data_IF_159951932604
#
_entry.id   IF_159951932604
#
_cell.length_a   1.000
_cell.length_b   1.000
_cell.length_c   1.000
_cell.angle_alpha   90.00
_cell.angle_beta   90.00
_cell.angle_gamma   90.00
#
_symmetry.space_group_name_H-M   'P 1'
#
loop_
_entity.id
_entity.type
_entity.pdbx_description
1 polymer ?
#
# COMPACT_ATOMS: atom_id res chain seq x y z
N UNK A 1 35.05 -34.30 -15.54
CA UNK A 1 33.54 -33.20 -15.38
C UNK A 1 34.23 -32.42 -16.52
N UNK A 2 33.21 -31.84 -17.33
CA UNK A 2 33.52 -30.81 -18.54
C UNK A 2 32.59 -29.60 -18.08
N UNK A 3 32.74 -28.64 -17.47
CA UNK A 3 32.49 -27.75 -17.36
C UNK A 3 32.03 -26.92 -18.09
N UNK A 4 30.92 -26.58 -18.94
CA UNK A 4 30.25 -25.58 -19.89
C UNK A 4 29.98 -23.92 -19.77
N UNK A 5 31.68 -23.73 -19.46
CA UNK A 5 31.23 -22.37 -19.36
C UNK A 5 30.89 -22.01 -20.84
N UNK A 6 29.78 -21.11 -20.27
CA UNK A 6 28.76 -19.98 -21.50
C UNK A 6 29.81 -19.43 -21.90
N UNK A 7 30.00 -19.16 -23.14
CA UNK A 7 31.22 -18.22 -23.87
C UNK A 7 30.25 -17.09 -24.57
N UNK A 8 29.69 -16.23 -23.88
CA UNK A 8 29.13 -15.19 -24.36
C UNK A 8 29.79 -13.89 -24.32
N UNK A 9 30.13 -13.16 -24.83
CA UNK A 9 30.89 -11.80 -25.12
C UNK A 9 29.80 -10.89 -23.93
N UNK A 10 30.28 -9.94 -23.27
CA UNK A 10 29.06 -9.19 -22.28
C UNK A 10 27.94 -8.62 -22.91
N UNK A 11 28.11 -8.02 -24.55
CA UNK A 11 27.32 -7.35 -25.00
C UNK A 11 25.88 -8.24 -25.46
N UNK A 12 26.37 -9.33 -25.62
CA UNK A 12 25.20 -10.78 -26.23
C UNK A 12 24.48 -10.57 -24.58
N UNK A 13 24.78 -10.90 -23.52
CA UNK A 13 24.35 -11.34 -22.29
C UNK A 13 23.42 -10.10 -22.10
N UNK A 14 23.80 -8.80 -22.11
CA UNK A 14 23.41 -7.63 -22.17
C UNK A 14 22.45 -6.97 -22.77
N UNK A 15 22.22 -7.81 -23.85
CA UNK A 15 21.14 -7.63 -25.33
C UNK A 15 19.71 -8.72 -24.64
N UNK A 16 20.45 -9.94 -24.30
CA UNK A 16 19.42 -11.11 -23.89
C UNK A 16 18.58 -10.71 -22.68
N UNK A 17 19.30 -10.30 -21.51
CA UNK A 17 19.21 -9.18 -20.55
C UNK A 17 17.59 -8.52 -21.06
N UNK A 18 18.06 -7.66 -21.75
CA UNK A 18 17.14 -5.72 -22.31
C UNK A 18 16.01 -6.97 -23.15
N UNK A 19 16.54 -7.98 -23.63
CA UNK A 19 15.04 -8.34 -24.24
C UNK A 19 14.27 -9.23 -23.22
N UNK A 20 14.66 -10.42 -22.45
CA UNK A 20 13.91 -10.72 -21.20
C UNK A 20 12.99 -9.63 -20.38
N UNK A 21 13.63 -8.28 -19.96
CA UNK A 21 12.85 -7.70 -19.36
C UNK A 21 11.69 -7.48 -19.91
N UNK A 22 11.72 -6.44 -21.81
CA UNK A 22 10.93 -6.42 -22.18
C UNK A 22 10.10 -7.01 -23.16
N UNK A 23 9.99 -8.84 -22.60
CA UNK A 23 9.10 -9.74 -22.84
C UNK A 23 8.51 -9.36 -21.44
N UNK A 24 9.06 -9.78 -20.10
CA UNK A 24 8.40 -9.36 -18.78
C UNK A 24 7.56 -8.22 -18.96
N UNK A 25 7.56 -6.85 -19.30
CA UNK A 25 7.27 -5.95 -19.77
C UNK A 25 5.60 -6.03 -20.25
N UNK A 26 5.78 -6.60 -21.54
CA UNK A 26 4.95 -6.35 -22.41
C UNK A 26 3.94 -7.84 -22.00
N UNK A 27 4.14 -9.07 -21.29
CA UNK A 27 3.74 -9.83 -20.47
C UNK A 27 2.73 -9.17 -19.53
N UNK A 28 3.17 -8.46 -18.77
CA UNK A 28 2.67 -7.59 -17.58
C UNK A 28 1.68 -6.60 -18.46
N UNK A 29 2.23 -5.63 -19.53
CA UNK A 29 1.12 -4.97 -19.43
C UNK A 29 -0.21 -5.94 -19.97
N UNK A 30 0.03 -7.03 -20.81
CA UNK A 30 -0.82 -7.72 -21.75
C UNK A 30 -1.73 -8.55 -20.42
N UNK A 31 -0.93 -8.49 -19.29
CA UNK A 31 -1.82 -9.48 -17.92
C UNK A 31 -2.47 -8.26 -17.14
N UNK A 32 -2.33 -6.72 -17.41
CA UNK A 32 -2.98 -5.91 -16.47
C UNK A 32 -3.54 -5.10 -17.37
N UNK A 33 -5.18 -5.22 -17.05
CA UNK A 33 -5.73 -4.27 -17.78
C UNK A 33 -5.87 -2.81 -17.90
N UNK A 34 -5.24 -1.76 -18.40
CA UNK A 34 -5.16 -0.43 -18.12
C UNK A 34 -6.22 0.25 -17.87
N UNK A 35 -7.52 -0.10 -18.12
CA UNK A 35 -8.79 0.25 -17.47
C UNK A 35 -8.32 -0.07 -15.64
N UNK A 36 -8.20 -1.28 -15.39
CA UNK A 36 -7.85 -1.96 -14.22
C UNK A 36 -7.02 -1.14 -13.48
N UNK A 37 -5.86 -0.38 -13.93
CA UNK A 37 -4.59 0.52 -13.34
C UNK A 37 -5.34 1.50 -13.15
N UNK A 38 -6.09 2.43 -14.07
CA UNK A 38 -6.32 3.70 -14.10
C UNK A 38 -7.84 3.56 -12.88
N UNK A 39 -8.29 2.64 -12.68
CA UNK A 39 -9.62 2.32 -11.84
C UNK A 39 -9.01 2.31 -10.25
N UNK A 40 -7.65 1.27 -10.06
CA UNK A 40 -7.04 1.54 -9.24
C UNK A 40 -6.46 2.72 -8.46
N UNK A 41 -5.90 3.44 -9.67
CA UNK A 41 -5.36 5.07 -9.48
C UNK A 41 -6.55 5.78 -8.94
N UNK A 42 -7.33 5.95 -9.72
CA UNK A 42 -8.58 6.47 -9.19
C UNK A 42 -9.19 6.94 -7.78
N UNK A 43 -9.23 5.51 -7.25
CA UNK A 43 -9.43 5.29 -5.98
C UNK A 43 -8.25 5.63 -5.13
N UNK A 44 -7.20 5.69 -5.42
CA UNK A 44 -5.88 6.17 -4.58
C UNK A 44 -5.84 7.62 -4.71
N UNK A 45 -6.71 8.48 -5.48
CA UNK A 45 -6.28 10.13 -5.74
C UNK A 45 -7.27 10.21 -5.29
N UNK A 46 -8.78 9.65 -4.96
CA UNK A 46 -9.90 9.83 -3.98
C UNK A 46 -9.84 10.02 -2.47
N UNK A 47 -8.53 9.21 -2.01
CA UNK A 47 -8.36 9.52 -0.55
C UNK A 47 -7.31 10.32 0.04
N UNK A 48 -6.83 10.79 -0.93
CA UNK A 48 -6.18 11.95 -0.99
C UNK A 48 -6.76 13.51 -0.74
N UNK A 49 -7.97 13.65 -1.41
CA UNK A 49 -9.12 14.24 -1.51
C UNK A 49 -10.00 14.40 0.21
N UNK A 50 -9.53 13.38 1.02
CA UNK A 50 -10.19 13.23 2.20
C UNK A 50 -9.49 13.79 2.96
N UNK A 51 -10.17 14.92 3.33
CA UNK A 51 -9.09 15.37 5.06
C UNK A 51 -9.56 15.01 5.97
N UNK A 52 -8.57 14.48 6.77
CA UNK A 52 -9.05 14.18 8.07
C UNK A 52 -9.48 15.43 9.25
N UNK A 53 -10.52 16.38 9.18
CA UNK A 53 -10.73 17.52 10.03
C UNK A 53 -10.85 17.13 11.25
N UNK A 54 -10.99 16.04 11.60
CA UNK A 54 -11.68 15.84 13.38
C UNK A 54 -10.17 15.34 13.77
N UNK A 55 -10.28 14.56 15.28
CA UNK A 55 -8.79 14.51 15.69
C UNK A 55 -7.94 13.34 15.16
N UNK A 56 -6.82 13.93 15.03
CA UNK A 56 -5.96 12.66 14.45
C UNK A 56 -6.24 11.47 15.50
N UNK A 57 -6.35 11.52 16.86
CA UNK A 57 -5.93 10.89 17.43
C UNK A 57 -6.97 9.58 17.67
N UNK A 58 -8.26 10.69 17.70
CA UNK A 58 -9.76 9.94 17.69
C UNK A 58 -9.91 9.40 16.55
N UNK A 59 -9.30 9.79 15.44
CA UNK A 59 -9.77 8.86 13.96
C UNK A 59 -8.97 7.97 14.35
N UNK A 60 -7.76 7.40 14.48
CA UNK A 60 -7.37 6.42 14.33
C UNK A 60 -7.47 5.16 15.68
N UNK A 61 -8.43 5.74 16.56
CA UNK A 61 -8.71 5.24 17.46
C UNK A 61 -9.94 4.50 17.05
N UNK A 62 -11.06 4.73 16.33
CA UNK A 62 -11.94 4.66 16.06
C UNK A 62 -11.91 3.50 14.73
N UNK A 63 -10.69 3.59 14.21
CA UNK A 63 -9.70 2.84 13.00
C UNK A 63 -9.71 1.68 14.11
N UNK A 64 -8.91 1.66 15.57
CA UNK A 64 -8.56 0.65 15.60
C UNK A 64 -9.30 0.24 16.21
N UNK A 65 -10.77 0.43 16.94
CA UNK A 65 -12.03 -0.28 17.00
C UNK A 65 -12.43 -0.84 16.34
N UNK A 66 -12.75 -0.31 15.16
CA UNK A 66 -13.58 -0.91 14.00
C UNK A 66 -13.26 -2.03 13.30
N UNK A 67 -11.67 -1.98 13.46
CA UNK A 67 -10.76 -3.13 12.91
C UNK A 67 -10.28 -4.36 14.00
N UNK A 68 -10.41 -3.86 15.19
CA UNK A 68 -9.58 -4.52 16.10
C UNK A 68 -7.97 -4.47 16.49
N UNK A 69 -7.77 -3.30 15.73
CA UNK A 69 -6.18 -3.27 16.15
C UNK A 69 -5.80 -3.32 17.87
N UNK A 70 -4.46 -4.07 17.99
CA UNK A 70 -4.22 -4.21 19.47
C UNK A 70 -3.47 -2.50 20.14
N UNK A 71 -3.37 -2.39 20.95
CA UNK A 71 -2.74 -0.81 21.97
C UNK A 71 -1.40 -0.48 20.90
N UNK A 72 -0.85 -1.72 20.75
CA UNK A 72 0.39 -1.47 19.71
C UNK A 72 0.42 -1.06 18.28
N UNK A 73 -0.74 -1.77 17.43
CA UNK A 73 -1.01 -1.07 16.47
C UNK A 73 -1.60 0.03 16.25
N UNK A 74 -2.59 0.61 17.32
CA UNK A 74 -3.27 1.46 17.51
C UNK A 74 -1.66 2.93 17.66
N UNK A 75 -1.44 2.75 18.87
CA UNK A 75 -0.21 3.90 18.89
C UNK A 75 0.67 3.62 17.80
N UNK A 76 1.35 2.83 16.94
CA UNK A 76 2.08 2.01 16.00
C UNK A 76 1.57 3.25 14.68
N UNK A 77 0.41 3.18 14.39
CA UNK A 77 -0.43 3.73 12.97
C UNK A 77 -0.40 4.95 13.61
N UNK A 78 -0.95 5.47 14.50
CA UNK A 78 -0.65 7.09 15.05
C UNK A 78 0.82 7.50 14.97
N UNK A 79 1.66 7.03 15.24
CA UNK A 79 2.98 7.22 15.53
C UNK A 79 3.60 7.90 13.73
N UNK A 80 3.37 6.83 12.97
CA UNK A 80 3.15 6.97 11.52
C UNK A 80 2.45 7.86 11.02
N UNK A 81 1.62 7.95 10.93
CA UNK A 81 0.42 9.44 10.84
C UNK A 81 1.20 10.41 11.10
N UNK A 82 1.44 11.11 12.04
CA UNK A 82 2.26 11.87 12.65
C UNK A 82 3.74 12.36 11.85
N UNK A 83 3.90 11.26 12.21
CA UNK A 83 5.47 11.55 10.93
C UNK A 83 5.75 11.74 9.65
N UNK A 84 4.44 11.04 8.93
CA UNK A 84 4.14 11.31 8.03
C UNK A 84 4.00 13.21 7.56
N UNK A 85 2.61 13.06 8.21
CA UNK A 85 2.23 15.04 8.47
C UNK A 85 1.15 15.11 7.25
N UNK A 86 0.66 13.74 6.55
CA UNK A 86 -0.32 13.82 6.08
C UNK A 86 -1.91 13.42 6.80
N UNK A 87 -2.25 14.39 6.97
CA UNK A 87 -4.22 14.06 7.47
C UNK A 87 -5.03 14.03 6.25
N UNK A 88 -4.69 12.88 5.55
CA UNK A 88 -5.77 12.61 4.80
C UNK A 88 -5.52 11.32 4.94
N UNK A 89 -7.37 10.60 3.79
CA UNK A 89 -7.41 9.25 3.68
C UNK A 89 -6.86 8.35 3.25
N UNK A 90 -5.33 9.01 2.27
CA UNK A 90 -4.56 8.52 1.92
C UNK A 90 -3.53 8.44 3.11
N UNK A 91 -3.08 9.59 3.74
CA UNK A 91 -1.90 9.60 4.73
C UNK A 91 -2.26 8.49 6.21
N UNK A 92 -3.60 8.16 6.25
CA UNK A 92 -3.78 6.98 7.13
C UNK A 92 -4.15 5.70 6.51
N UNK A 93 -4.29 5.38 5.64
CA UNK A 93 -4.08 4.01 4.28
C UNK A 93 -2.51 3.78 4.26
N UNK A 94 -1.76 5.21 4.31
CA UNK A 94 0.11 5.09 4.66
C UNK A 94 0.48 4.66 5.63
N UNK A 95 -0.28 5.33 6.71
CA UNK A 95 0.24 5.04 8.35
C UNK A 95 -0.20 3.66 8.71
N UNK A 96 -1.05 2.74 8.08
CA UNK A 96 -1.64 1.17 8.16
C UNK A 96 0.00 0.08 7.65
N UNK A 97 -0.17 1.04 5.89
CA UNK A 97 0.66 -0.26 5.46
C UNK A 97 2.13 0.13 6.05
N UNK A 98 2.08 1.27 6.49
CA UNK A 98 3.70 1.22 6.98
C UNK A 98 3.83 0.57 8.16
N UNK A 99 2.92 0.75 8.97
CA UNK A 99 3.29 0.00 10.52
C UNK A 99 3.35 -1.74 10.42
N UNK A 100 2.63 -2.37 9.44
CA UNK A 100 2.38 -3.41 8.87
C UNK A 100 4.14 -4.24 8.57
N UNK A 101 4.83 -3.31 8.05
CA UNK A 101 6.49 -3.63 8.24
C UNK A 101 6.99 -3.83 9.60
N UNK A 102 6.65 -3.11 10.56
CA UNK A 102 6.79 -3.01 11.81
C UNK A 102 7.09 -4.42 12.76
N UNK A 103 5.75 -4.95 11.69
CA UNK A 103 5.14 -6.33 12.71
C UNK A 103 6.08 -7.40 11.99
N UNK A 104 6.52 -8.21 12.98
CA UNK A 104 7.46 -9.38 13.33
C UNK A 104 5.90 -10.79 12.82
N UNK A 105 5.16 -10.53 12.86
CA UNK A 105 4.30 -11.59 12.43
C UNK A 105 3.37 -11.45 11.50
N UNK A 106 3.67 -12.17 10.10
CA UNK A 106 3.71 -12.70 8.84
C UNK A 106 2.18 -12.44 8.29
N UNK A 107 1.53 -13.33 9.10
CA UNK A 107 -0.32 -12.86 8.83
C UNK A 107 -0.86 -11.77 9.24
N UNK A 108 -0.16 -11.17 10.60
CA UNK A 108 -0.57 -10.08 11.10
C UNK A 108 -0.28 -9.02 10.09
N UNK A 109 1.13 -9.00 9.64
CA UNK A 109 1.24 -7.82 8.39
C UNK A 109 0.78 -7.94 7.72
N UNK A 110 -0.11 -8.88 6.49
CA UNK A 110 -0.75 -9.41 5.57
C UNK A 110 -1.74 -8.64 5.53
N UNK A 111 -2.20 -9.15 7.00
CA UNK A 111 -3.93 -8.55 7.59
C UNK A 111 -3.81 -7.01 7.64
N UNK A 112 -2.96 -6.23 7.89
CA UNK A 112 -2.92 -4.61 8.28
C UNK A 112 -2.89 -4.10 6.72
N UNK A 113 -1.80 -4.75 5.79
CA UNK A 113 -1.88 -4.54 4.28
C UNK A 113 -3.27 -4.30 3.81
N UNK A 114 -4.17 -5.65 4.34
CA UNK A 114 -5.54 -5.87 3.87
C UNK A 114 -6.42 -4.96 4.28
N UNK A 115 -5.56 -3.98 5.07
CA UNK A 115 -6.69 -2.79 5.97
C UNK A 115 -6.29 -1.65 5.27
N UNK A 116 -5.61 -1.76 4.84
CA UNK A 116 -5.10 -0.69 3.80
C UNK A 116 -5.45 -0.65 2.44
N UNK A 117 -5.99 -1.48 2.05
CA UNK A 117 -6.61 -2.07 0.74
C UNK A 117 -8.12 -1.84 1.38
N UNK A 118 -8.94 -2.31 2.48
CA UNK A 118 -10.09 -2.22 2.29
C UNK A 118 -10.47 -0.42 2.40
N UNK A 119 -9.76 0.08 2.84
CA UNK A 119 -9.96 1.75 3.61
C UNK A 119 -9.63 2.43 1.85
N UNK A 120 -9.10 1.94 1.13
CA UNK A 120 -9.24 2.41 -0.84
C UNK A 120 -10.20 2.15 -0.99
N UNK A 121 -11.00 0.77 -0.68
CA UNK A 121 -12.41 0.77 -1.38
C UNK A 121 -13.35 1.21 -0.51
N UNK A 122 -13.28 2.05 0.22
CA UNK A 122 -14.09 2.66 1.72
C UNK A 122 -15.43 3.48 1.07
N UNK A 123 -16.16 3.38 1.45
CA UNK A 123 -17.44 4.15 0.78
C UNK A 123 -17.28 5.74 1.43
N UNK A 124 -17.74 6.92 0.74
CA UNK A 124 -17.93 8.16 1.21
C UNK A 124 -18.25 8.52 2.65
N UNK A 125 -19.70 7.96 2.53
CA UNK A 125 -20.33 8.43 4.25
C UNK A 125 -19.33 7.34 5.32
N UNK A 126 -18.51 6.19 5.07
CA UNK A 126 -17.92 6.05 6.19
C UNK A 126 -16.61 6.59 5.94
N UNK A 127 -16.25 7.07 5.22
CA UNK A 127 -15.00 7.82 5.41
C UNK A 127 -14.99 9.42 6.33
N UNK A 128 -16.49 10.26 5.79
CA UNK A 128 -16.77 10.86 6.81
C UNK A 128 -16.87 10.56 8.24
N UNK A 129 -17.54 9.71 8.78
CA UNK A 129 -17.62 9.26 10.33
C UNK A 129 -16.09 8.97 10.49
N UNK A 130 -15.36 8.31 10.06
CA UNK A 130 -13.85 8.60 10.36
C UNK A 130 -12.93 9.69 10.28
N UNK A 131 -13.12 10.43 9.58
CA UNK A 131 -12.63 11.90 9.21
C UNK A 131 -13.16 12.94 9.92
N UNK A 132 -14.12 13.03 10.55
CA UNK A 132 -14.79 13.83 11.16
C UNK A 132 -14.83 13.29 13.41
N UNK A 133 -13.68 12.32 12.87
CA UNK A 133 -14.06 11.67 14.23
C UNK A 133 -13.25 12.64 15.37
N UNK A 134 -14.52 12.96 16.26
CA UNK A 134 -14.16 13.87 17.45
C UNK A 134 -13.85 13.47 18.91
#
# INVERSE_FOLDING_TARGET
MKSTAIVFKDYALHAEDRAFFLKVRDVVEAAVAEATLRLVGEKLQRTMGIALTGDPVRTVAVLAQRYTLSEGERSGVLRDLIQAGDLSGYGLVNAVTHYSQQVGDYDRATELESLGGRLIEMPAAEWQALAEAT
#
